data_IF_296837138539
#
_entry.id   IF_296837138539
#
_cell.length_a   1.000
_cell.length_b   1.000
_cell.length_c   1.000
_cell.angle_alpha   90.00
_cell.angle_beta   90.00
_cell.angle_gamma   90.00
#
_symmetry.space_group_name_H-M   'P 1'
#
loop_
_entity.id
_entity.type
_entity.pdbx_description
1 polymer ?
#
# COMPACT_ATOMS: atom_id res chain seq x y z
N UNK A 1 -3.32 -1.33 16.59
CA UNK A 1 -3.40 -0.03 15.28
C UNK A 1 -2.72 1.26 16.13
N UNK A 2 -3.33 2.34 16.65
CA UNK A 2 -3.04 2.86 17.47
C UNK A 2 -1.40 3.28 17.68
N UNK A 3 -0.51 2.68 18.62
CA UNK A 3 0.22 2.75 19.23
C UNK A 3 1.50 2.21 17.90
N UNK A 4 1.45 1.27 17.17
CA UNK A 4 1.99 0.23 16.41
C UNK A 4 2.83 1.10 15.03
N UNK A 5 1.90 2.12 14.73
CA UNK A 5 2.87 3.19 13.24
C UNK A 5 3.29 3.88 14.08
N UNK A 6 3.23 4.59 15.33
CA UNK A 6 4.14 5.88 15.86
C UNK A 6 5.40 5.19 15.92
N UNK A 7 5.33 3.85 16.93
CA UNK A 7 6.50 3.27 17.29
C UNK A 7 7.56 2.71 16.35
N UNK A 8 6.51 2.10 15.43
CA UNK A 8 7.24 1.92 14.24
C UNK A 8 8.05 3.08 13.67
N UNK A 9 7.49 4.17 13.07
CA UNK A 9 7.66 5.22 12.15
C UNK A 9 9.23 5.94 13.31
N UNK A 10 8.92 6.25 14.99
CA UNK A 10 10.15 6.23 14.98
C UNK A 10 11.94 5.31 15.38
N UNK A 11 11.15 4.45 15.40
CA UNK A 11 12.31 2.97 15.26
C UNK A 11 12.21 3.13 13.88
N UNK A 12 11.76 3.53 12.48
CA UNK A 12 12.39 3.87 11.82
C UNK A 12 13.52 4.62 11.38
N UNK A 13 12.93 5.96 11.74
CA UNK A 13 13.89 7.19 11.86
C UNK A 13 14.79 7.07 13.11
N UNK A 14 14.87 6.52 13.58
CA UNK A 14 16.32 5.84 14.60
C UNK A 14 17.32 5.42 13.64
N UNK A 15 16.72 4.24 13.24
CA UNK A 15 17.34 3.64 12.14
C UNK A 15 18.43 3.85 11.31
N UNK A 16 17.74 4.96 10.58
CA UNK A 16 17.93 6.20 9.41
C UNK A 16 18.87 7.18 9.87
N UNK A 17 18.96 7.51 11.01
CA UNK A 17 19.75 8.53 11.49
C UNK A 17 20.97 8.11 12.48
N UNK A 18 20.93 6.41 13.10
CA UNK A 18 21.80 5.71 13.44
C UNK A 18 22.96 5.55 12.17
N UNK A 19 21.95 4.64 10.91
CA UNK A 19 23.39 3.94 9.96
C UNK A 19 23.44 5.33 8.81
N UNK A 20 22.90 7.01 9.57
CA UNK A 20 23.72 7.74 8.68
C UNK A 20 24.87 8.11 9.37
N UNK A 21 25.07 8.57 11.07
CA UNK A 21 26.05 8.19 11.77
C UNK A 21 26.93 7.18 11.94
N UNK A 22 26.60 5.64 11.26
CA UNK A 22 27.49 4.89 11.38
C UNK A 22 28.31 5.39 10.36
N UNK A 23 27.71 5.85 9.41
CA UNK A 23 28.42 5.89 7.69
C UNK A 23 29.22 6.89 8.00
N UNK A 24 28.93 8.31 8.59
CA UNK A 24 29.82 9.30 8.66
C UNK A 24 31.32 9.02 9.41
N UNK A 25 30.57 8.41 10.52
CA UNK A 25 31.55 7.59 11.32
C UNK A 25 33.40 6.73 10.73
N UNK A 26 33.05 6.93 9.60
CA UNK A 26 33.79 5.70 9.04
C UNK A 26 34.37 6.41 8.51
N UNK A 27 36.06 6.27 8.36
CA UNK A 27 37.15 6.88 7.63
C UNK A 27 37.65 5.90 6.40
N UNK A 28 37.19 4.75 6.32
CA UNK A 28 38.07 4.25 5.14
C UNK A 28 37.01 4.48 4.14
N UNK A 29 37.16 4.86 2.92
CA UNK A 29 36.42 5.14 2.17
C UNK A 29 35.92 3.71 1.59
N UNK A 30 36.71 2.75 1.37
CA UNK A 30 36.33 1.55 0.59
C UNK A 30 35.28 1.08 1.66
N UNK A 31 35.28 0.71 3.07
CA UNK A 31 34.04 0.32 3.89
C UNK A 31 33.09 1.26 3.77
N UNK A 32 33.20 2.17 3.51
CA UNK A 32 32.20 3.14 3.50
C UNK A 32 30.92 3.26 2.23
N UNK A 33 31.61 2.71 1.07
CA UNK A 33 31.40 2.42 0.14
C UNK A 33 30.00 1.28 -0.62
N UNK A 34 30.95 0.31 0.67
CA UNK A 34 30.02 -1.27 1.23
C UNK A 34 28.87 -0.74 1.52
N UNK A 35 28.89 0.50 2.35
CA UNK A 35 27.45 0.53 3.24
C UNK A 35 26.73 1.34 2.46
N UNK A 36 25.38 -0.09 1.76
CA UNK A 36 25.01 0.70 0.94
C UNK A 36 23.93 2.15 1.62
N UNK A 37 23.64 3.16 0.55
CA UNK A 37 23.23 4.53 1.56
C UNK A 37 21.60 3.97 1.87
N UNK A 38 21.31 4.90 2.38
CA UNK A 38 19.60 4.42 2.46
C UNK A 38 18.98 4.75 1.67
N UNK A 39 18.77 6.08 0.68
CA UNK A 39 18.28 6.03 -0.82
C UNK A 39 18.45 4.57 -1.17
N UNK A 40 19.35 3.79 -1.17
CA UNK A 40 18.86 2.19 -1.27
C UNK A 40 17.79 1.29 -0.69
N UNK A 41 17.28 1.62 0.33
CA UNK A 41 16.13 1.21 0.94
C UNK A 41 15.21 2.52 0.32
N UNK A 42 14.87 3.47 0.30
CA UNK A 42 13.84 4.07 -0.88
C UNK A 42 13.86 3.59 -1.77
N UNK A 43 15.02 2.81 -2.76
CA UNK A 43 14.54 2.55 -3.77
C UNK A 43 14.44 0.93 -3.85
N UNK A 44 14.12 0.64 -2.45
CA UNK A 44 13.76 -0.59 -2.35
C UNK A 44 12.23 -1.28 -3.04
N UNK A 45 12.22 -2.30 -3.50
CA UNK A 45 11.78 -2.31 -4.62
C UNK A 45 9.83 -2.61 -3.98
N UNK A 46 9.22 -1.36 -4.56
CA UNK A 46 7.93 -1.82 -4.46
C UNK A 46 6.80 -2.70 -5.19
N UNK A 47 6.66 -3.83 -4.09
CA UNK A 47 5.92 -5.10 -4.43
C UNK A 47 4.61 -4.98 -4.11
N UNK A 48 3.65 -4.13 -4.59
CA UNK A 48 2.52 -3.88 -4.20
C UNK A 48 1.86 -5.28 -4.28
N UNK A 49 1.84 -6.63 -5.05
CA UNK A 49 1.28 -7.86 -4.88
C UNK A 49 1.31 -8.47 -3.14
N UNK A 50 2.62 -8.70 -2.48
CA UNK A 50 3.36 -8.70 -1.23
C UNK A 50 2.30 -8.14 -0.62
N UNK A 51 2.25 -6.87 -0.63
CA UNK A 51 1.85 -5.66 0.58
C UNK A 51 0.04 -5.99 0.50
N UNK A 52 -0.47 -5.99 -0.79
CA UNK A 52 -1.58 -6.53 -0.74
C UNK A 52 -2.10 -7.59 -0.10
N UNK A 53 -1.21 -8.79 -0.12
CA UNK A 53 -1.77 -10.01 0.45
C UNK A 53 -1.27 -9.69 1.97
N UNK A 54 -0.53 -9.35 2.27
CA UNK A 54 -0.28 -8.94 3.88
C UNK A 54 -1.05 -8.24 4.25
N UNK A 55 -1.35 -7.11 4.00
CA UNK A 55 -2.71 -6.53 4.33
C UNK A 55 -4.30 -7.29 4.32
N UNK A 56 -4.66 -7.82 3.03
CA UNK A 56 -5.44 -8.91 3.14
C UNK A 56 -5.30 -10.17 4.04
N UNK A 57 -4.43 -10.53 4.46
CA UNK A 57 -4.58 -11.69 5.30
C UNK A 57 -4.42 -10.89 6.78
N UNK A 58 -4.46 -9.97 7.32
CA UNK A 58 -4.72 -9.28 8.48
C UNK A 58 -5.63 -8.60 8.67
N UNK A 59 -6.70 -7.85 7.50
CA UNK A 59 -8.10 -7.59 7.32
C UNK A 59 -8.68 -8.33 7.80
N UNK A 60 -8.30 -10.02 7.17
CA UNK A 60 -9.24 -11.48 7.72
C UNK A 60 -9.15 -11.76 9.13
N UNK A 61 -7.99 -11.19 9.91
CA UNK A 61 -8.05 -11.56 11.43
C UNK A 61 -9.03 -10.32 12.07
N UNK A 62 -9.96 -9.33 11.24
CA UNK A 62 -10.33 -8.82 11.71
C UNK A 62 -12.06 -9.26 11.86
N UNK A 63 -12.80 -8.93 12.86
CA UNK A 63 -13.99 -9.62 12.86
C UNK A 63 -14.88 -9.02 11.96
N UNK A 64 -14.97 -7.66 11.69
CA UNK A 64 -16.12 -6.63 10.71
C UNK A 64 -15.93 -7.61 9.46
N UNK A 65 -17.48 -7.66 9.41
CA UNK A 65 -18.17 -8.19 8.26
C UNK A 65 -17.98 -7.68 6.60
N UNK A 66 -17.58 -6.45 6.92
CA UNK A 66 -17.25 -5.21 5.94
C UNK A 66 -15.79 -4.93 5.96
N UNK A 67 -15.30 -5.38 4.72
CA UNK A 67 -13.77 -5.22 4.54
C UNK A 67 -13.27 -4.15 3.41
N UNK A 68 -12.57 -3.03 3.32
CA UNK A 68 -11.79 -2.54 2.51
C UNK A 68 -10.79 -2.38 2.07
N UNK A 69 -9.49 -2.52 1.08
CA UNK A 69 -8.55 -2.00 1.11
C UNK A 69 -7.85 -1.02 0.04
N UNK A 70 -7.57 -0.32 0.40
CA UNK A 70 -7.23 1.07 -0.25
C UNK A 70 -5.52 1.37 -0.97
N UNK A 71 -5.41 1.06 -1.69
CA UNK A 71 -3.89 1.28 -2.02
C UNK A 71 -3.52 1.79 -3.26
N UNK A 72 -2.63 3.05 -2.92
CA UNK A 72 -2.18 4.35 -3.45
C UNK A 72 -0.68 3.71 -4.09
N UNK A 73 -0.83 3.85 -5.46
CA UNK A 73 0.42 3.86 -6.20
C UNK A 73 0.40 5.39 -6.66
N UNK A 74 2.17 5.50 -6.87
CA UNK A 74 2.28 6.53 -7.56
C UNK A 74 3.17 5.68 -9.02
N UNK A 75 3.16 5.01 -9.12
CA UNK A 75 4.24 3.70 -10.30
C UNK A 75 3.58 1.87 -10.58
N UNK A 76 4.53 1.94 -11.47
CA UNK A 76 4.33 0.09 -11.60
C UNK A 76 4.84 -0.63 -10.62
N UNK A 77 4.29 -1.42 -10.17
CA UNK A 77 4.44 -2.77 -9.49
C UNK A 77 5.96 -3.17 -10.05
N UNK A 78 7.35 -3.53 -9.17
CA UNK A 78 8.23 -3.83 -9.51
C UNK A 78 8.34 -5.60 -9.51
N UNK A 79 7.44 -5.94 -9.34
CA UNK A 79 6.58 -7.54 -9.05
C UNK A 79 6.42 -7.82 -10.42
N UNK A 80 5.40 -8.95 -9.81
CA UNK A 80 4.89 -9.52 -11.38
C UNK A 80 3.09 -8.88 -11.64
N UNK A 81 2.69 -8.81 -12.59
CA UNK A 81 1.49 -8.09 -12.88
C UNK A 81 0.49 -9.34 -12.82
N UNK A 82 0.76 -10.28 -12.62
CA UNK A 82 0.28 -11.82 -12.64
C UNK A 82 -0.35 -12.19 -11.21
N UNK A 83 1.22 -11.93 -10.53
CA UNK A 83 0.95 -11.98 -9.11
C UNK A 83 0.34 -10.68 -8.10
N UNK A 84 0.21 -9.79 -9.25
CA UNK A 84 -0.69 -8.53 -8.61
C UNK A 84 -2.10 -8.99 -8.65
N UNK A 85 -2.27 -9.13 -9.93
CA UNK A 85 -3.82 -10.03 -10.33
C UNK A 85 -3.99 -11.35 -8.82
N UNK A 86 -3.30 -12.25 -8.67
CA UNK A 86 -3.72 -13.04 -7.85
C UNK A 86 -3.75 -12.75 -6.70
N UNK A 87 -3.11 -11.82 -6.01
CA UNK A 87 -3.32 -11.30 -4.80
C UNK A 87 -4.38 -10.45 -4.64
N UNK A 88 -4.54 -9.45 -5.93
CA UNK A 88 -6.77 -8.78 -5.36
C UNK A 88 -7.49 -10.11 -5.97
N UNK A 89 -7.38 -10.88 -6.57
CA UNK A 89 -8.07 -12.01 -6.64
C UNK A 89 -8.33 -12.67 -5.69
N UNK A 90 -7.27 -13.09 -4.54
CA UNK A 90 -7.54 -13.48 -3.50
C UNK A 90 -8.49 -12.62 -2.30
N UNK A 91 -7.87 -10.97 -2.47
CA UNK A 91 -8.62 -10.06 -1.47
C UNK A 91 -10.16 -10.24 -2.03
N UNK A 92 -10.55 -9.97 -3.18
CA UNK A 92 -12.09 -10.17 -3.53
C UNK A 92 -12.54 -11.01 -3.12
N UNK A 93 -11.81 -12.80 -3.59
CA UNK A 93 -12.75 -14.04 -3.39
C UNK A 93 -12.95 -14.02 -1.43
N UNK A 94 -12.20 -13.00 -0.62
CA UNK A 94 -12.27 -13.34 0.73
C UNK A 94 -13.15 -12.31 1.28
N UNK A 95 -13.96 -10.91 0.13
CA UNK A 95 -14.66 -10.64 0.45
C UNK A 95 -13.95 -9.31 1.14
N UNK A 96 -12.86 -9.34 0.30
CA UNK A 96 -12.08 -7.62 0.91
C UNK A 96 -12.31 -7.15 -0.57
N UNK A 97 -12.72 -5.34 -0.24
CA UNK A 97 -13.22 -4.92 -1.62
C UNK A 97 -11.58 -4.02 -1.55
N UNK A 98 -10.94 -3.91 -3.29
CA UNK A 98 -9.69 -3.50 -3.00
C UNK A 98 -10.26 -2.48 -4.18
N UNK A 99 -9.63 -1.24 -3.55
CA UNK A 99 -9.29 0.54 -4.44
C UNK A 99 -7.86 0.37 -4.72
N UNK A 100 -7.84 0.69 -5.82
CA UNK A 100 -6.86 1.41 -6.35
C UNK A 100 -6.65 2.87 -6.75
N UNK A 101 -5.91 3.47 -5.86
CA UNK A 101 -5.97 5.05 -6.11
C UNK A 101 -4.23 5.32 -7.24
N UNK A 102 -4.71 5.73 -7.99
CA UNK A 102 -3.19 6.05 -9.41
C UNK A 102 -2.75 7.50 -8.34
N UNK A 103 -1.32 7.95 -8.66
CA UNK A 103 -1.00 9.31 -8.39
C UNK A 103 0.17 9.58 -9.51
N UNK A 104 -0.87 10.02 -10.21
CA UNK A 104 0.13 10.86 -12.04
C UNK A 104 -0.28 9.75 -12.79
N UNK A 105 0.41 9.89 -13.91
CA UNK A 105 -0.06 9.36 -15.58
C UNK A 105 0.47 7.75 -15.22
N UNK A 106 1.13 7.13 -14.60
CA UNK A 106 1.57 5.76 -14.90
C UNK A 106 1.54 4.97 -13.43
N UNK A 107 0.91 3.68 -13.40
CA UNK A 107 0.98 3.12 -12.17
C UNK A 107 0.10 1.62 -12.78
N UNK A 108 0.34 0.77 -11.89
CA UNK A 108 -1.00 -0.62 -11.81
C UNK A 108 -2.06 -0.48 -11.18
N UNK A 109 -2.30 0.81 -10.52
CA UNK A 109 -3.92 0.92 -10.22
C UNK A 109 -4.69 0.58 -11.23
N UNK A 110 -5.06 0.48 -12.28
CA UNK A 110 -5.83 0.24 -13.26
C UNK A 110 -6.58 -1.17 -13.31
N UNK A 111 -5.32 -2.09 -12.79
CA UNK A 111 -5.58 -3.35 -12.48
C UNK A 111 -6.58 -3.67 -11.56
N UNK A 112 -6.71 -2.74 -10.53
CA UNK A 112 -8.10 -3.10 -9.65
C UNK A 112 -9.27 -2.80 -10.07
N UNK A 113 -10.25 -3.52 -9.60
CA UNK A 113 -11.20 -3.38 -10.33
C UNK A 113 -12.58 -1.97 -9.60
N UNK A 114 -12.02 -1.69 -8.78
CA UNK A 114 -12.83 0.15 -8.46
C UNK A 114 -11.44 0.68 -8.03
N UNK A 115 -10.99 1.96 -9.28
CA UNK A 115 -9.78 2.55 -9.50
C UNK A 115 -10.18 4.02 -9.85
N UNK A 116 -9.15 4.99 -9.44
CA UNK A 116 -9.57 5.95 -10.13
C UNK A 116 -8.14 6.73 -9.75
N UNK A 117 -7.94 8.12 -10.22
CA UNK A 117 -6.70 8.13 -10.62
C UNK A 117 -6.83 9.77 -10.03
N UNK A 118 -5.46 10.28 -9.63
CA UNK A 118 -5.19 11.95 -9.21
C UNK A 118 -4.22 12.08 -9.27
N UNK A 119 -4.37 13.88 -9.80
CA UNK A 119 -2.78 14.31 -10.01
C UNK A 119 -2.55 15.36 -9.08
N UNK A 120 -3.46 15.78 -8.00
CA UNK A 120 -3.39 16.64 -6.87
C UNK A 120 -3.41 15.91 -5.38
N UNK A 121 -3.05 16.18 -4.75
CA UNK A 121 -3.24 15.82 -3.25
C UNK A 121 -4.64 16.32 -2.82
N UNK A 122 -4.90 17.16 -2.92
CA UNK A 122 -6.07 17.51 -2.49
C UNK A 122 -7.55 16.78 -3.20
N UNK A 123 -7.00 16.10 -4.43
CA UNK A 123 -8.32 14.67 -5.00
C UNK A 123 -8.45 13.76 -4.06
N UNK A 124 -7.51 13.75 -3.76
CA UNK A 124 -7.20 12.21 -2.50
C UNK A 124 -8.61 12.06 -1.47
N UNK A 125 -8.84 13.13 -0.99
CA UNK A 125 -10.24 12.67 0.13
C UNK A 125 -11.37 12.72 -0.63
N UNK A 126 -11.39 13.32 -1.68
CA UNK A 126 -12.96 13.51 -2.40
C UNK A 126 -12.72 12.17 -3.17
N UNK A 127 -11.80 11.33 -3.73
CA UNK A 127 -11.70 10.29 -4.48
C UNK A 127 -12.02 8.71 -3.57
N UNK A 128 -11.38 9.04 -1.81
CA UNK A 128 -11.56 7.68 -0.82
C UNK A 128 -12.99 7.90 -1.08
N UNK A 129 -13.41 9.20 -0.37
CA UNK A 129 -15.60 9.40 -0.17
C UNK A 129 -15.67 9.06 -1.03
N UNK A 130 -15.81 9.11 -2.51
CA UNK A 130 -16.62 9.00 -3.73
C UNK A 130 -16.42 7.64 -4.00
N UNK A 131 -15.60 6.52 -3.72
CA UNK A 131 -15.09 5.09 -4.06
C UNK A 131 -16.00 4.47 -3.00
N UNK A 132 -15.56 5.06 -1.51
CA UNK A 132 -16.06 4.48 -0.79
C UNK A 132 -17.67 4.49 -0.20
N UNK A 133 -18.34 5.41 -1.08
CA UNK A 133 -19.49 5.67 -1.04
C UNK A 133 -20.29 4.71 -1.91
N UNK A 134 -19.77 4.24 -3.41
CA UNK A 134 -20.14 3.35 -4.37
C UNK A 134 -20.28 2.55 -3.85
N UNK A 135 -18.93 1.43 -3.10
CA UNK A 135 -18.77 0.37 -2.72
C UNK A 135 -19.77 -0.42 -1.03
N UNK A 136 -20.15 1.15 -0.59
CA UNK A 136 -21.15 1.06 0.37
C UNK A 136 -22.66 0.83 -0.33
N UNK A 137 -23.13 1.69 -1.28
CA UNK A 137 -24.00 1.51 -1.88
C UNK A 137 -24.36 0.56 -3.15
N UNK A 138 -23.49 -0.12 -3.04
CA UNK A 138 -23.00 -1.46 -3.68
C UNK A 138 -23.42 -2.46 -3.21
N UNK A 139 -23.05 -3.05 -1.95
CA UNK A 139 -22.90 -3.86 -1.01
C UNK A 139 -24.22 -3.63 0.13
N UNK A 140 -25.23 -2.71 0.08
CA UNK A 140 -26.55 -2.28 0.59
C UNK A 140 -27.59 -2.86 -0.68
N UNK A 141 -27.32 -2.45 -1.72
CA UNK A 141 -28.09 -3.63 -2.83
C UNK A 141 -27.57 -4.88 -3.10
N UNK A 142 -26.72 -5.48 -2.42
CA UNK A 142 -26.61 -6.94 -2.61
C UNK A 142 -27.31 -7.80 -1.52
N UNK A 143 -26.97 -6.55 -0.43
CA UNK A 143 -28.01 -7.16 0.75
C UNK A 143 -29.36 -7.32 0.86
N UNK A 144 -29.63 -6.06 0.11
CA UNK A 144 -31.43 -5.68 0.16
C UNK A 144 -32.06 -7.18 -0.93
N UNK A 145 -31.17 -7.45 -2.15
CA UNK A 145 -31.28 -8.17 -3.07
C UNK A 145 -31.31 -9.78 -2.88
N UNK A 146 -30.33 -10.08 -1.34
CA UNK A 146 -30.56 -11.40 -0.81
C UNK A 146 -31.58 -11.89 0.13
N UNK A 147 -32.48 -11.03 0.05
CA UNK A 147 -33.67 -10.91 1.15
C UNK A 147 -34.92 -11.01 0.51
#
# INVERSE_FOLDING_TARGET
>A
FKDSWKDNYEKFIGLVDFSRKLRDSIDNIDIKNEIPPISMFERSTNVDERNIMYASKRLLTHPSNSKMLVVLSDGMTRGSLSDLKNSINYATKNNIDVVGIGIGERGTWKEYINHTQIFKPEELIYSIVNITKDILIKNMKENIGAA
#
